data_IF_700478973221
#
_entry.id   IF_700478973221
#
_cell.length_a   1.000
_cell.length_b   1.000
_cell.length_c   1.000
_cell.angle_alpha   90.00
_cell.angle_beta   90.00
_cell.angle_gamma   90.00
#
_symmetry.space_group_name_H-M   'P 1'
#
loop_
_entity.id
_entity.type
_entity.pdbx_description
1 polymer ?
#
# COMPACT_ATOMS: atom_id res chain seq x y z
N UNK A 1 -24.67 21.88 11.94
CA UNK A 1 -23.74 21.31 12.80
C UNK A 1 -22.97 20.36 12.07
N UNK A 2 -22.23 20.30 11.11
CA UNK A 2 -21.47 19.38 10.66
C UNK A 2 -21.02 18.65 11.47
N UNK A 3 -21.17 17.06 10.93
CA UNK A 3 -21.07 15.62 11.46
C UNK A 3 -18.94 15.69 12.04
N UNK A 4 -18.64 16.14 12.85
CA UNK A 4 -17.60 15.78 13.19
C UNK A 4 -16.64 14.90 12.41
N UNK A 5 -15.95 15.10 11.35
CA UNK A 5 -15.35 14.17 10.57
C UNK A 5 -14.47 13.43 11.64
N UNK A 6 -14.90 11.61 11.52
CA UNK A 6 -14.33 10.62 11.72
C UNK A 6 -12.37 10.52 11.91
N UNK A 7 -12.26 10.19 12.95
CA UNK A 7 -9.99 10.30 12.98
C UNK A 7 -9.64 9.69 11.77
N UNK A 8 -10.41 8.68 10.93
CA UNK A 8 -10.30 7.50 10.11
C UNK A 8 -9.86 8.38 8.88
N UNK A 9 -10.91 8.89 8.86
CA UNK A 9 -11.43 9.42 7.59
C UNK A 9 -10.47 10.74 7.53
N UNK A 10 -9.98 11.45 8.57
CA UNK A 10 -9.30 12.87 8.46
C UNK A 10 -7.92 12.18 7.82
N UNK A 11 -7.59 10.94 8.56
CA UNK A 11 -6.29 10.39 8.51
C UNK A 11 -6.07 9.61 6.72
N UNK A 12 -7.30 9.27 6.41
CA UNK A 12 -6.91 8.84 4.84
C UNK A 12 -7.20 9.83 3.76
N UNK A 13 -7.94 10.98 4.23
CA UNK A 13 -7.92 12.38 3.65
C UNK A 13 -5.93 13.43 3.82
N UNK A 14 -5.59 13.30 4.47
CA UNK A 14 -4.44 13.28 5.21
C UNK A 14 -3.43 12.68 4.13
N UNK A 15 -3.12 11.51 4.57
CA UNK A 15 -2.05 10.06 3.38
C UNK A 15 -2.21 10.78 2.03
N UNK A 16 -3.71 10.42 1.52
CA UNK A 16 -4.02 10.65 -0.11
C UNK A 16 -3.96 11.90 -0.61
N UNK A 17 -4.35 13.28 0.54
CA UNK A 17 -3.63 14.64 -0.11
C UNK A 17 -2.49 14.84 -0.29
N UNK A 18 -1.60 14.02 0.21
CA UNK A 18 0.30 14.23 0.87
C UNK A 18 0.78 13.57 -0.45
N UNK A 19 -0.06 12.90 -1.01
CA UNK A 19 0.83 12.02 -1.71
C UNK A 19 1.20 13.03 -3.39
N UNK A 20 2.48 12.37 -3.98
CA UNK A 20 2.90 12.83 -4.89
C UNK A 20 3.35 11.86 -6.10
N UNK A 21 2.54 11.46 -6.57
CA UNK A 21 2.71 10.26 -7.53
C UNK A 21 3.90 11.06 -8.83
N UNK A 22 5.17 9.87 -8.96
CA UNK A 22 6.43 10.11 -9.67
C UNK A 22 6.62 8.56 -9.97
N UNK A 23 6.66 8.57 -11.24
CA UNK A 23 7.19 7.12 -12.00
C UNK A 23 6.09 6.20 -13.19
N UNK A 24 6.66 5.66 -13.07
CA UNK A 24 5.84 4.57 -13.88
C UNK A 24 4.18 4.26 -13.36
N UNK A 25 3.56 3.87 -14.00
CA UNK A 25 2.18 3.08 -13.92
C UNK A 25 1.45 2.65 -14.89
N UNK A 26 -0.05 1.68 -14.88
CA UNK A 26 -0.32 0.58 -15.57
C UNK A 26 -1.83 1.58 -15.51
N UNK A 27 -2.70 1.26 -16.51
CA UNK A 27 -4.06 1.19 -16.29
C UNK A 27 -4.14 0.30 -16.84
N UNK A 28 -5.09 -0.74 -15.94
CA UNK A 28 -5.82 -1.87 -16.99
C UNK A 28 -7.14 -1.30 -17.85
N UNK A 29 -7.22 -2.03 -18.91
CA UNK A 29 -8.39 -2.60 -19.35
C UNK A 29 -8.51 -3.57 -18.69
N UNK A 30 -9.43 -4.10 -17.65
CA UNK A 30 -10.33 -4.64 -17.19
C UNK A 30 -9.09 -6.02 -16.74
N UNK A 31 -8.81 -6.08 -15.68
CA UNK A 31 -8.30 -7.52 -14.96
C UNK A 31 -9.62 -7.97 -14.08
N UNK A 32 -10.06 -8.89 -15.36
CA UNK A 32 -11.10 -9.44 -14.01
C UNK A 32 -11.48 -10.60 -15.15
N UNK A 33 -10.89 -11.74 -14.30
CA UNK A 33 -11.58 -13.07 -14.62
C UNK A 33 -10.32 -14.25 -13.85
N UNK A 34 -10.98 -14.40 -13.06
CA UNK A 34 -10.86 -15.87 -12.16
C UNK A 34 -11.77 -16.62 -13.51
N UNK A 35 -11.27 -17.82 -13.52
CA UNK A 35 -11.87 -18.39 -14.52
C UNK A 35 -12.26 -18.78 -15.86
N UNK A 36 -11.36 -19.28 -16.83
CA UNK A 36 -12.41 -19.49 -17.86
C UNK A 36 -11.40 -18.75 -19.35
N UNK A 37 -10.90 -19.42 -20.00
CA UNK A 37 -10.50 -19.02 -21.42
C UNK A 37 -9.27 -18.19 -21.95
N UNK A 38 -8.23 -18.11 -22.38
CA UNK A 38 -7.17 -17.48 -22.67
C UNK A 38 -8.03 -16.63 -24.12
N UNK A 39 -8.51 -15.73 -23.28
CA UNK A 39 -8.69 -14.94 -24.20
C UNK A 39 -7.68 -13.44 -23.91
N UNK A 40 -6.81 -13.40 -25.11
CA UNK A 40 -5.58 -12.49 -24.75
C UNK A 40 -5.96 -11.04 -24.46
N UNK A 41 -5.36 -11.11 -22.64
CA UNK A 41 -6.13 -9.60 -21.79
C UNK A 41 -5.57 -8.50 -22.31
N UNK A 42 -6.25 -7.75 -22.78
CA UNK A 42 -6.21 -6.22 -23.47
C UNK A 42 -4.58 -5.81 -22.91
N UNK A 43 -3.82 -5.61 -23.79
CA UNK A 43 -2.59 -5.10 -23.10
C UNK A 43 -2.30 -3.84 -22.30
N UNK A 44 -2.06 -3.63 -20.89
CA UNK A 44 -2.33 -2.72 -20.35
C UNK A 44 -1.88 -1.54 -20.25
N UNK A 45 -2.51 -0.36 -20.30
CA UNK A 45 -1.59 1.23 -20.67
C UNK A 45 -0.87 1.59 -19.74
N UNK A 46 0.58 1.66 -20.51
CA UNK A 46 1.44 2.41 -19.51
C UNK A 46 1.30 4.02 -19.22
N UNK A 47 1.92 4.33 -18.42
CA UNK A 47 1.73 6.08 -17.82
C UNK A 47 2.96 6.35 -17.19
N UNK A 48 3.63 7.49 -17.41
CA UNK A 48 4.44 8.13 -16.82
C UNK A 48 3.40 8.78 -15.67
N UNK A 49 3.45 9.10 -14.52
CA UNK A 49 3.25 10.15 -13.76
C UNK A 49 4.40 10.66 -12.82
N UNK A 50 3.62 12.05 -12.86
CA UNK A 50 4.53 13.33 -12.16
C UNK A 50 3.36 14.36 -11.84
N UNK A 51 4.00 14.42 -10.41
CA UNK A 51 3.28 15.79 -9.27
C UNK A 51 3.62 17.23 -9.74
N UNK A 52 2.65 17.92 -10.08
CA UNK A 52 3.05 19.54 -10.17
C UNK A 52 3.02 20.33 -9.37
N UNK A 53 3.41 21.55 -9.38
CA UNK A 53 3.21 22.54 -8.43
C UNK A 53 2.02 22.68 -8.03
N UNK A 54 1.68 22.87 -6.73
CA UNK A 54 -0.07 22.87 -6.51
C UNK A 54 -0.54 21.90 -6.15
N UNK A 55 0.08 20.65 -6.81
CA UNK A 55 -0.49 19.31 -6.59
C UNK A 55 -1.09 18.25 -7.26
N UNK A 56 -1.57 18.95 -8.43
CA UNK A 56 -1.98 18.07 -9.33
C UNK A 56 -1.11 16.88 -10.07
N UNK A 57 -2.25 16.20 -10.13
CA UNK A 57 -1.20 14.70 -10.58
C UNK A 57 -1.79 15.08 -12.40
N UNK A 58 -0.72 14.57 -12.90
CA UNK A 58 -0.47 14.76 -14.34
C UNK A 58 -0.17 13.21 -15.12
N UNK A 59 -0.97 12.45 -16.20
CA UNK A 59 -0.49 11.29 -16.29
C UNK A 59 0.09 11.18 -17.84
N UNK A 60 0.57 10.62 -18.92
CA UNK A 60 0.93 10.75 -19.87
C UNK A 60 1.53 9.20 -20.11
N UNK A 61 0.68 8.73 -21.64
CA UNK A 61 1.36 7.49 -22.12
C UNK A 61 2.34 7.38 -22.27
N UNK A 62 2.95 5.90 -22.25
CA UNK A 62 4.45 5.81 -22.48
C UNK A 62 4.20 5.11 -24.31
N UNK A 63 5.50 5.47 -24.81
CA UNK A 63 5.75 5.51 -26.09
C UNK A 63 7.10 5.36 -26.07
N UNK A 64 7.71 3.81 -26.62
CA UNK A 64 8.70 2.77 -26.72
C UNK A 64 9.44 3.33 -25.22
N UNK A 65 9.11 3.30 -23.82
CA UNK A 65 9.41 3.49 -22.68
C UNK A 65 9.67 4.80 -22.19
N UNK A 66 9.02 6.31 -22.86
CA UNK A 66 9.73 7.38 -22.82
C UNK A 66 8.41 8.05 -22.97
N UNK A 67 7.82 9.20 -21.80
CA UNK A 67 6.36 10.30 -22.40
C UNK A 67 6.20 10.61 -23.03
N UNK A 68 5.45 9.86 -24.26
CA UNK A 68 4.92 10.17 -25.40
C UNK A 68 5.29 11.46 -26.14
N UNK A 69 5.47 12.59 -25.05
CA UNK A 69 5.54 14.37 -25.86
C UNK A 69 6.30 15.27 -24.38
N UNK A 70 7.19 15.79 -25.03
CA UNK A 70 7.88 16.57 -24.37
C UNK A 70 7.41 17.57 -24.25
N UNK A 71 6.08 18.26 -25.12
CA UNK A 71 5.60 19.19 -25.09
C UNK A 71 4.36 19.07 -24.44
N UNK A 72 3.87 17.77 -23.72
CA UNK A 72 2.84 17.41 -22.75
C UNK A 72 1.89 17.66 -23.09
N UNK A 73 0.95 18.05 -24.40
CA UNK A 73 -0.19 18.42 -24.94
C UNK A 73 -1.20 16.99 -25.00
N UNK A 74 -0.72 15.67 -24.35
CA UNK A 74 -1.36 14.54 -24.14
C UNK A 74 -1.43 14.15 -22.74
N UNK A 75 -0.44 15.13 -21.93
CA UNK A 75 -0.85 15.10 -20.83
C UNK A 75 -2.34 15.27 -19.88
N UNK A 76 -2.92 14.34 -18.97
CA UNK A 76 -3.93 14.10 -18.47
C UNK A 76 -3.82 14.83 -16.79
N UNK A 77 -4.70 15.61 -16.19
CA UNK A 77 -5.18 15.56 -15.02
C UNK A 77 -5.69 15.04 -14.75
N UNK A 78 -4.94 14.06 -13.13
CA UNK A 78 -6.00 12.90 -12.27
C UNK A 78 -5.97 13.44 -11.11
N UNK A 79 -6.98 13.66 -10.66
CA UNK A 79 -7.42 13.80 -8.95
C UNK A 79 -6.53 12.68 -8.26
N UNK A 80 -5.97 12.76 -7.34
CA UNK A 80 -4.83 11.97 -6.34
C UNK A 80 -5.90 10.35 -6.22
N UNK A 81 -7.29 10.67 -5.48
CA UNK A 81 -7.99 9.11 -5.08
C UNK A 81 -8.23 8.99 -6.40
N UNK A 82 -8.85 9.43 -7.84
CA UNK A 82 -9.05 9.07 -9.19
C UNK A 82 -7.30 8.23 -9.44
N UNK A 83 -6.30 8.51 -9.42
CA UNK A 83 -4.95 7.94 -9.33
C UNK A 83 -4.63 6.90 -8.84
N UNK A 84 -5.22 6.65 -7.14
CA UNK A 84 -4.54 5.56 -6.71
C UNK A 84 -5.56 4.56 -7.03
N UNK A 85 -7.10 4.82 -7.55
CA UNK A 85 -7.68 3.64 -7.83
C UNK A 85 -7.62 3.28 -9.45
N UNK A 86 -7.29 3.89 -9.89
CA UNK A 86 -7.45 3.55 -11.92
C UNK A 86 -5.48 3.35 -12.40
N UNK A 87 -4.55 3.69 -10.96
CA UNK A 87 -3.18 3.12 -11.34
C UNK A 87 -2.73 2.32 -10.83
N UNK A 88 -1.74 1.67 -11.70
CA UNK A 88 -1.08 0.36 -10.73
C UNK A 88 0.44 0.82 -10.65
N UNK A 89 1.35 0.79 -9.75
CA UNK A 89 2.43 0.98 -9.86
C UNK A 89 3.61 0.02 -10.41
N UNK A 90 4.59 0.67 -11.34
CA UNK A 90 5.37 -0.19 -12.35
C UNK A 90 6.94 0.38 -12.02
N UNK A 91 6.93 0.16 -10.98
CA UNK A 91 8.34 0.54 -10.30
C UNK A 91 9.44 0.88 -10.95
N UNK A 92 9.69 -1.13 -10.95
CA UNK A 92 11.02 -1.75 -11.64
C UNK A 92 10.79 -1.44 -13.20
N UNK A 93 9.87 -1.05 -13.92
CA UNK A 93 9.79 -0.78 -15.21
C UNK A 93 10.69 0.78 -15.49
N UNK A 94 9.94 1.53 -14.59
CA UNK A 94 11.21 2.93 -14.31
C UNK A 94 12.24 2.70 -14.37
N UNK A 95 12.98 1.81 -13.55
CA UNK A 95 14.18 1.74 -13.27
C UNK A 95 14.55 1.31 -14.17
N UNK A 96 14.48 -0.07 -14.96
CA UNK A 96 14.96 -0.47 -15.82
C UNK A 96 14.92 0.05 -17.75
N UNK A 97 13.55 0.98 -17.36
CA UNK A 97 13.80 1.35 -18.92
C UNK A 97 13.60 2.90 -18.74
N UNK A 98 13.47 3.35 -18.15
CA UNK A 98 13.07 4.97 -18.58
C UNK A 98 14.16 6.17 -17.24
N UNK A 99 14.44 5.58 -16.46
CA UNK A 99 15.83 6.30 -15.75
C UNK A 99 16.79 6.56 -16.09
N UNK A 100 17.50 5.14 -17.21
CA UNK A 100 18.66 5.35 -18.07
C UNK A 100 18.65 6.54 -19.25
N UNK A 101 17.60 6.70 -19.87
CA UNK A 101 17.05 7.49 -20.85
C UNK A 101 16.58 8.79 -20.27
N UNK A 102 16.32 8.95 -19.07
CA UNK A 102 15.93 10.47 -18.01
C UNK A 102 17.36 10.63 -17.84
N UNK A 103 18.09 10.09 -17.65
CA UNK A 103 19.52 10.69 -17.19
C UNK A 103 20.39 11.07 -18.25
N UNK A 104 20.15 10.29 -19.86
CA UNK A 104 20.96 10.60 -20.69
C UNK A 104 20.48 12.13 -21.50
N UNK A 105 18.97 12.25 -21.40
CA UNK A 105 18.50 13.13 -21.85
C UNK A 105 18.36 14.72 -21.70
N UNK A 106 18.60 14.64 -20.05
CA UNK A 106 17.75 16.16 -19.26
C UNK A 106 16.57 16.53 -19.35
N UNK A 107 15.69 15.55 -19.56
CA UNK A 107 13.80 15.81 -19.27
C UNK A 107 13.76 15.13 -18.06
N UNK A 108 14.39 15.61 -16.68
CA UNK A 108 14.09 15.28 -15.32
C UNK A 108 13.03 16.01 -14.74
N UNK A 109 12.78 17.33 -15.04
CA UNK A 109 11.47 17.56 -14.45
C UNK A 109 10.12 16.93 -13.90
N UNK A 110 10.57 16.56 -12.31
CA UNK A 110 9.01 16.19 -11.83
C UNK A 110 9.46 14.46 -12.08
N UNK A 111 10.22 13.73 -12.29
CA UNK A 111 10.73 12.51 -12.27
C UNK A 111 12.18 11.96 -11.01
N UNK A 112 11.61 10.87 -10.91
CA UNK A 112 13.10 10.59 -9.93
C UNK A 112 13.97 10.13 -11.01
N UNK A 113 15.12 10.85 -10.68
CA UNK A 113 16.86 10.72 -11.29
C UNK A 113 17.43 9.90 -11.17
N UNK A 114 17.39 9.05 -10.08
CA UNK A 114 18.14 7.61 -9.18
C UNK A 114 17.35 7.11 -8.56
N UNK A 115 18.12 5.64 -8.58
CA UNK A 115 17.33 4.44 -7.88
C UNK A 115 16.77 4.87 -6.54
N UNK A 116 17.70 5.68 -5.79
CA UNK A 116 16.80 6.00 -4.24
C UNK A 116 15.48 7.19 -4.62
N UNK A 117 16.01 7.61 -5.27
CA UNK A 117 14.37 8.69 -5.44
C UNK A 117 13.04 7.84 -5.98
N UNK A 118 13.58 6.90 -7.07
CA UNK A 118 12.44 5.85 -7.26
C UNK A 118 11.62 5.55 -5.96
N UNK A 119 12.37 4.75 -5.58
CA UNK A 119 12.41 4.07 -4.05
C UNK A 119 11.08 5.02 -2.87
N UNK A 120 11.95 6.22 -3.03
CA UNK A 120 11.31 7.48 -2.31
C UNK A 120 10.11 8.04 -3.09
N UNK A 121 9.39 8.08 -4.24
CA UNK A 121 8.58 8.44 -4.79
C UNK A 121 7.43 7.31 -4.57
N UNK A 122 7.82 6.06 -4.60
CA UNK A 122 6.85 5.25 -4.03
C UNK A 122 6.30 4.88 -2.46
N UNK A 123 7.39 5.15 -1.81
CA UNK A 123 7.20 4.59 -0.46
C UNK A 123 5.84 5.43 0.03
N UNK A 124 5.33 7.08 -0.14
CA UNK A 124 4.34 7.31 0.24
C UNK A 124 3.21 6.28 -0.08
N UNK A 125 2.99 5.90 -1.20
CA UNK A 125 1.67 5.16 -1.66
C UNK A 125 1.54 3.84 -1.00
N UNK A 126 2.42 3.59 -0.10
CA UNK A 126 1.87 2.41 0.58
C UNK A 126 1.24 2.47 1.53
N UNK A 127 0.98 3.32 2.36
CA UNK A 127 -0.17 3.59 3.37
C UNK A 127 -1.36 4.04 2.64
N UNK A 128 -1.24 4.63 1.75
CA UNK A 128 -2.22 5.16 1.15
C UNK A 128 -2.88 4.59 0.26
N UNK A 129 -2.52 3.27 -0.51
CA UNK A 129 -3.14 2.35 -0.98
C UNK A 129 -3.66 1.15 0.16
N UNK A 130 -2.98 1.40 1.12
CA UNK A 130 -3.67 0.30 2.58
C UNK A 130 -4.87 0.87 2.84
N UNK A 131 -4.72 2.09 3.13
CA UNK A 131 -5.98 2.93 3.69
C UNK A 131 -7.44 2.93 2.77
N UNK A 132 -6.80 2.61 1.46
CA UNK A 132 -7.93 2.64 0.67
C UNK A 132 -8.21 1.44 -0.06
N UNK A 133 -7.79 0.48 0.90
CA UNK A 133 -8.49 -0.98 0.69
C UNK A 133 -7.39 -1.83 -0.79
N UNK A 134 -6.43 -1.22 -1.41
CA UNK A 134 -5.95 -1.69 -2.72
C UNK A 134 -4.44 -2.24 -2.17
N UNK A 135 -4.44 -3.34 -1.20
CA UNK A 135 -3.30 -3.69 -0.95
C UNK A 135 -2.55 -4.88 -2.04
N UNK A 136 -2.79 -5.07 -3.28
CA UNK A 136 -2.40 -5.36 -3.98
C UNK A 136 -0.82 -4.36 -4.50
N UNK A 137 -1.63 -3.36 -4.75
CA UNK A 137 -0.90 -2.35 -5.17
C UNK A 137 0.39 -1.27 -4.03
N UNK A 138 0.31 -2.31 -2.93
CA UNK A 138 1.00 -1.73 -1.49
C UNK A 138 2.22 -2.72 -2.21
N UNK A 139 1.43 -4.13 -2.40
CA UNK A 139 2.52 -5.24 -2.24
C UNK A 139 3.51 -4.51 -3.34
N UNK A 140 2.98 -4.86 -4.75
CA UNK A 140 4.09 -4.12 -5.95
C UNK A 140 4.86 -3.39 -5.06
N UNK A 141 4.26 -2.31 -4.69
CA UNK A 141 5.71 -1.22 -4.38
C UNK A 141 6.93 -1.75 -2.98
N UNK A 142 6.50 -2.68 -2.17
CA UNK A 142 7.07 -2.99 -0.95
C UNK A 142 7.85 -4.63 -1.73
N UNK A 143 7.77 -5.00 -2.47
CA UNK A 143 8.15 -6.31 -2.77
C UNK A 143 9.53 -5.67 -3.98
N UNK A 144 8.90 -4.51 -4.76
CA UNK A 144 10.08 -3.79 -4.84
C UNK A 144 11.11 -3.08 -4.28
N UNK A 145 10.83 -2.47 -3.09
CA UNK A 145 12.09 -1.81 -2.31
C UNK A 145 12.39 -2.63 -1.68
N UNK A 146 12.22 -4.48 -1.07
CA UNK A 146 12.67 -5.37 -0.45
C UNK A 146 13.79 -6.02 -1.61
N UNK A 147 13.68 -6.10 -2.81
CA UNK A 147 14.36 -5.63 -3.69
C UNK A 147 15.35 -5.24 -4.15
N UNK A 148 14.99 -4.01 -3.86
CA UNK A 148 16.27 -3.04 -4.17
C UNK A 148 17.16 -2.85 -3.05
N UNK A 149 17.20 -3.28 -1.66
CA UNK A 149 18.13 -3.56 -0.68
C UNK A 149 17.34 -2.14 0.37
N UNK A 150 15.97 -1.80 0.34
CA UNK A 150 15.28 -1.09 0.95
C UNK A 150 14.83 -1.82 2.19
N UNK A 151 15.42 -1.62 3.25
CA UNK A 151 14.31 -2.37 4.11
C UNK A 151 13.05 -1.02 4.57
N UNK A 152 12.34 -1.70 5.29
CA UNK A 152 11.47 -0.48 6.39
C UNK A 152 12.11 0.19 7.22
N UNK A 153 12.45 1.24 6.95
CA UNK A 153 12.89 3.07 8.22
C UNK A 153 11.69 2.63 9.48
N UNK A 154 12.17 2.65 10.14
CA UNK A 154 11.46 2.98 11.46
C UNK A 154 10.47 4.28 11.24
N UNK A 155 10.39 5.39 10.66
CA UNK A 155 9.54 6.05 10.45
C UNK A 155 8.28 5.63 9.42
N UNK A 156 8.47 4.46 8.54
CA UNK A 156 7.77 4.36 8.07
C UNK A 156 6.69 3.04 8.46
N UNK A 157 7.43 2.08 9.54
CA UNK A 157 6.93 1.35 10.47
C UNK A 157 6.05 2.02 11.70
N UNK A 158 6.16 2.88 12.58
CA UNK A 158 5.76 4.16 13.33
C UNK A 158 4.18 4.13 12.44
N UNK A 159 4.53 4.79 10.85
CA UNK A 159 3.26 5.30 10.22
C UNK A 159 2.27 4.04 9.80
N UNK A 160 2.38 2.93 9.35
CA UNK A 160 1.88 1.96 8.81
C UNK A 160 1.29 1.22 10.24
N UNK A 161 2.04 1.10 11.46
CA UNK A 161 1.08 0.95 11.97
C UNK A 161 0.13 1.70 13.00
N UNK A 162 0.20 3.38 13.26
CA UNK A 162 -0.73 4.38 13.33
C UNK A 162 -1.84 4.07 12.46
N UNK A 163 -1.34 4.08 10.94
CA UNK A 163 -2.51 3.96 9.78
C UNK A 163 -3.47 2.64 10.41
N UNK A 164 -2.92 1.69 10.67
CA UNK A 164 -3.53 0.30 11.15
C UNK A 164 -4.43 0.42 12.32
N UNK A 165 -4.16 0.88 13.61
CA UNK A 165 -4.45 1.31 14.60
C UNK A 165 -5.93 2.11 14.63
N UNK A 166 -5.62 3.24 13.43
CA UNK A 166 -6.85 4.40 13.17
C UNK A 166 -7.98 3.47 12.75
N UNK A 167 -7.44 2.82 11.30
CA UNK A 167 -8.31 2.02 10.64
C UNK A 167 -9.68 0.90 11.33
N UNK A 168 -8.46 0.42 12.08
CA UNK A 168 -9.42 -0.98 13.35
C UNK A 168 -10.59 -0.29 14.24
N UNK A 169 -9.92 0.84 14.74
CA UNK A 169 -10.60 1.85 15.92
C UNK A 169 -12.04 2.40 14.88
N UNK A 170 -11.60 2.74 13.58
CA UNK A 170 -12.60 3.46 12.43
C UNK A 170 -13.93 2.74 11.53
N UNK A 171 -13.60 1.45 12.02
CA UNK A 171 -14.50 0.27 11.74
C UNK A 171 -13.96 -0.20 10.28
N UNK A 172 -13.11 -0.50 10.03
CA UNK A 172 -12.27 -0.88 9.08
C UNK A 172 -11.46 -1.79 8.87
N UNK A 173 -11.27 -2.77 9.74
CA UNK A 173 -10.37 -4.08 10.09
C UNK A 173 -9.99 -4.92 9.05
N UNK A 174 -10.63 -5.14 7.83
CA UNK A 174 -9.68 -5.73 6.71
C UNK A 174 -8.63 -4.23 6.33
N UNK A 175 -8.88 -3.82 6.15
CA UNK A 175 -7.60 -2.60 5.77
C UNK A 175 -6.43 -2.69 6.69
N UNK A 176 -7.14 -2.71 7.72
CA UNK A 176 -6.38 -2.65 9.10
C UNK A 176 -5.35 -4.03 9.44
N UNK A 177 -6.16 -4.89 8.91
CA UNK A 177 -5.69 -6.34 8.64
C UNK A 177 -4.49 -6.62 7.49
N UNK A 178 -4.60 -5.80 6.47
CA UNK A 178 -3.64 -5.67 5.42
C UNK A 178 -2.79 -4.77 5.89
N UNK A 179 -2.91 -3.39 6.32
CA UNK A 179 -1.37 -2.85 6.94
C UNK A 179 -0.65 -3.80 7.65
N UNK A 180 -0.95 -4.24 8.49
CA UNK A 180 -0.40 -5.86 9.43
C UNK A 180 0.12 -6.61 8.54
N UNK A 181 -0.39 -7.21 7.84
CA UNK A 181 0.37 -8.52 6.34
C UNK A 181 1.34 -7.63 5.98
N UNK A 182 1.08 -6.42 5.43
CA UNK A 182 2.82 -5.53 4.40
C UNK A 182 3.53 -5.45 6.09
N UNK A 183 3.19 -4.77 7.22
CA UNK A 183 4.36 -4.98 7.76
C UNK A 183 4.89 -5.78 8.41
N UNK A 184 4.83 -7.49 8.38
CA UNK A 184 5.22 -8.51 8.42
C UNK A 184 5.84 -9.26 7.42
N UNK A 185 5.70 -8.37 6.27
CA UNK A 185 6.48 -8.89 5.20
C UNK A 185 7.96 -8.61 5.11
N UNK A 186 8.38 -7.72 6.09
CA UNK A 186 9.26 -7.03 6.22
C UNK A 186 9.77 -7.01 7.84
N UNK A 187 9.11 -7.16 8.78
CA UNK A 187 9.35 -7.64 10.16
C UNK A 187 9.22 -8.98 10.34
N UNK A 188 10.27 -10.41 10.72
CA UNK A 188 9.92 -11.62 11.62
C UNK A 188 8.86 -11.45 12.59
N UNK A 189 8.86 -12.23 13.32
CA UNK A 189 7.80 -12.56 14.13
C UNK A 189 7.93 -11.93 15.13
N UNK A 190 7.42 -10.78 15.93
CA UNK A 190 6.85 -9.82 16.86
C UNK A 190 5.85 -10.26 17.73
N UNK A 191 5.64 -10.09 19.03
CA UNK A 191 4.47 -10.75 19.48
C UNK A 191 3.47 -9.97 19.57
N UNK A 192 3.83 -8.24 19.42
CA UNK A 192 3.14 -6.72 19.30
C UNK A 192 2.69 -7.10 18.05
N UNK A 193 3.09 -7.31 17.08
CA UNK A 193 2.59 -7.45 16.30
C UNK A 193 1.24 -8.35 16.12
N UNK A 194 1.47 -9.66 16.26
CA UNK A 194 1.12 -10.58 16.41
C UNK A 194 -0.38 -10.42 16.97
N UNK A 195 -0.36 -9.45 18.22
CA UNK A 195 -1.69 -8.89 19.19
C UNK A 195 -1.96 -8.52 18.46
N UNK A 196 -1.62 -7.48 18.00
CA UNK A 196 -2.46 -6.17 17.53
C UNK A 196 -2.83 -6.79 15.84
N UNK A 197 -2.43 -7.93 15.04
CA UNK A 197 -3.02 -8.66 14.27
C UNK A 197 -4.41 -9.23 15.12
N UNK A 198 -4.23 -10.07 15.84
CA UNK A 198 -5.91 -10.98 16.43
C UNK A 198 -6.39 -9.93 17.10
N UNK A 199 -6.30 -8.63 17.88
CA UNK A 199 -7.11 -7.81 17.86
C UNK A 199 -8.03 -7.66 16.47
N UNK A 200 -7.53 -7.25 15.62
CA UNK A 200 -8.43 -7.41 14.11
C UNK A 200 -8.79 -8.04 14.09
N UNK A 201 -8.71 -8.80 13.82
CA UNK A 201 -9.21 -10.87 13.76
C UNK A 201 -10.69 -10.35 14.33
N UNK A 202 -10.26 -10.41 15.73
CA UNK A 202 -11.36 -10.13 16.92
C UNK A 202 -12.31 -9.31 16.50
N UNK A 203 -12.15 -8.12 16.36
CA UNK A 203 -12.94 -7.26 15.47
C UNK A 203 -13.60 -7.88 14.00
N UNK A 204 -13.41 -8.45 13.42
CA UNK A 204 -13.93 -9.65 12.23
C UNK A 204 -14.74 -10.58 12.68
N UNK A 205 -14.45 -11.32 13.86
CA UNK A 205 -15.16 -12.18 13.95
C UNK A 205 -14.44 -13.66 13.97
N UNK A 206 -13.29 -13.57 13.46
CA UNK A 206 -12.56 -14.31 12.80
C UNK A 206 -11.88 -14.91 13.91
N UNK A 207 -12.17 -15.47 14.68
CA UNK A 207 -12.36 -15.95 16.35
C UNK A 207 -11.28 -17.35 16.11
N UNK A 208 -11.07 -18.30 15.30
CA UNK A 208 -10.11 -19.32 14.97
C UNK A 208 -8.42 -19.12 14.88
N UNK A 209 -8.91 -18.10 14.10
CA UNK A 209 -7.21 -17.29 13.30
C UNK A 209 -6.99 -16.04 14.11
N UNK A 210 -7.61 -15.38 15.09
CA UNK A 210 -7.49 -14.92 16.06
C UNK A 210 -6.36 -15.60 17.40
N UNK A 211 -7.66 -16.79 17.85
CA UNK A 211 -6.94 -17.97 18.84
C UNK A 211 -5.45 -18.36 18.35
N UNK A 212 -5.27 -19.00 17.03
CA UNK A 212 -4.00 -19.17 16.30
C UNK A 212 -2.95 -18.10 16.51
N UNK A 213 -3.25 -16.89 16.02
CA UNK A 213 -2.16 -15.92 16.34
C UNK A 213 -1.86 -15.03 17.48
N UNK A 214 -2.53 -15.36 18.36
CA UNK A 214 -2.46 -15.10 19.98
C UNK A 214 -1.45 -16.63 20.83
N UNK A 215 -1.77 -17.57 20.24
CA UNK A 215 -0.95 -18.72 20.64
C UNK A 215 0.67 -18.31 19.94
N UNK A 216 0.41 -17.56 18.90
CA UNK A 216 1.94 -17.38 18.39
C UNK A 216 2.45 -16.76 18.99
N UNK A 217 2.10 -15.43 19.56
CA UNK A 217 2.19 -14.42 20.16
C UNK A 217 3.11 -14.74 21.68
N UNK A 218 2.19 -15.58 22.63
CA UNK A 218 2.50 -16.51 23.53
C UNK A 218 3.59 -17.22 23.35
N UNK A 219 3.67 -18.03 22.38
CA UNK A 219 5.40 -19.06 21.76
C UNK A 219 6.03 -17.91 21.38
N UNK A 220 6.36 -16.96 20.94
CA UNK A 220 7.38 -15.74 20.87
C UNK A 220 7.98 -15.23 22.25
N UNK A 221 7.17 -15.20 22.75
CA UNK A 221 7.32 -14.50 24.22
C UNK A 221 6.55 -14.85 25.22
N UNK A 222 6.79 -16.11 25.66
CA UNK A 222 5.87 -16.49 27.07
C UNK A 222 5.51 -14.81 28.20
N UNK A 223 6.11 -14.37 28.44
CA UNK A 223 6.18 -12.96 29.58
C UNK A 223 5.21 -12.13 28.77
N UNK A 224 4.06 -12.11 27.31
CA UNK A 224 3.94 -11.10 26.89
C UNK A 224 2.18 -11.36 27.40
N UNK A 225 1.72 -11.39 28.99
CA UNK A 225 0.46 -11.01 29.46
C UNK A 225 -0.60 -10.56 28.61
N UNK A 226 -0.22 -9.45 27.44
CA UNK A 226 -1.80 -9.57 27.02
C UNK A 226 -2.43 -10.02 25.72
N UNK A 227 -1.18 -10.99 25.86
CA UNK A 227 -1.94 -12.17 24.93
C UNK A 227 -2.60 -13.68 25.21
N UNK A 228 -1.82 -13.66 26.82
CA UNK A 228 -2.19 -15.01 27.35
C UNK A 228 -3.54 -14.32 28.26
N UNK A 229 -3.49 -13.35 28.41
CA UNK A 229 -5.07 -12.89 29.17
C UNK A 229 -6.12 -12.74 28.05
N UNK A 230 -5.97 -12.40 27.07
CA UNK A 230 -6.73 -12.54 25.87
C UNK A 230 -6.94 -13.96 25.29
N UNK A 231 -6.41 -14.59 24.88
CA UNK A 231 -6.63 -15.92 24.66
C UNK A 231 -7.67 -17.34 25.95
N UNK A 232 -6.76 -16.93 26.93
CA UNK A 232 -7.69 -17.31 28.13
C UNK A 232 -9.47 -16.62 28.23
N UNK A 233 -9.71 -15.21 27.68
CA UNK A 233 -11.06 -14.78 27.46
C UNK A 233 -11.55 -15.15 26.09
N UNK A 234 -10.96 -15.89 25.24
CA UNK A 234 -11.58 -16.42 23.82
C UNK A 234 -12.17 -17.72 23.64
N UNK A 235 -11.04 -18.57 25.10
CA UNK A 235 -11.49 -19.73 25.21
C UNK A 235 -13.21 -19.81 25.47
N UNK A 236 -13.10 -18.51 26.46
CA UNK A 236 -14.60 -18.31 26.84
C UNK A 236 -15.67 -18.88 26.18
N UNK A 237 -15.71 -18.06 24.66
CA UNK A 237 -16.56 -17.91 23.81
C UNK A 237 -16.79 -19.16 23.39
N UNK A 238 -18.32 -19.91 23.44
CA UNK A 238 -19.00 -20.94 22.95
C UNK A 238 -18.99 -21.30 21.40
N UNK A 239 -18.36 -19.92 20.92
CA UNK A 239 -18.71 -20.41 19.42
C UNK A 239 -17.01 -21.25 18.50
N UNK A 240 -16.23 -21.39 19.66
CA UNK A 240 -14.81 -21.91 19.37
C UNK A 240 -14.57 -23.16 20.94
N UNK A 241 -15.69 -23.71 21.24
CA UNK A 241 -15.84 -24.71 21.95
C UNK A 241 -16.30 -25.59 20.74
N UNK A 242 -15.37 -26.49 20.52
CA UNK A 242 -15.77 -28.17 19.56
C UNK A 242 -17.29 -28.85 20.19
#
# INVERSE_FOLDING_TARGET
MEPSENTTEALVRQLTGSIRPAGFFSSAGNKNTQNGAAAASPRAILWAARTLDGGAVEVTPLFNGLPADPALKLAKRVERMRFLAQYWPEPALYQRDAMPTVALQGAATGYPQNKAENMRAYLPLIPAYLATGQRPKAETVVEYLVQNGAGLNEKLRMLLNKVAVSLRKGGEPQNALDCYMVLRKFHGEDEHLDFNIARTLFDMKRYKECQAVLQKAVSTNPGFRPAAVFLQKLERIPALRG
#
